data_IF_378444118322
#
_entry.id   IF_378444118322
#
_cell.length_a   1.000
_cell.length_b   1.000
_cell.length_c   1.000
_cell.angle_alpha   90.00
_cell.angle_beta   90.00
_cell.angle_gamma   90.00
#
_symmetry.space_group_name_H-M   'P 1'
#
loop_
_entity.id
_entity.type
_entity.pdbx_description
1 polymer ?
#
# COMPACT_ATOMS: atom_id res chain seq x y z
N UNK A 1 18.25 -6.45 0.21
CA UNK A 1 18.15 -5.19 -0.34
C UNK A 1 16.96 -4.68 0.23
N UNK A 2 15.63 -4.89 0.11
CA UNK A 2 14.27 -4.25 0.98
C UNK A 2 15.09 -3.20 1.88
N UNK A 3 16.03 -4.12 3.43
CA UNK A 3 16.62 -3.20 4.45
C UNK A 3 17.59 -1.95 3.98
N UNK A 4 18.50 -2.52 3.17
CA UNK A 4 19.21 -1.18 2.64
C UNK A 4 18.00 0.20 1.74
N UNK A 5 17.09 -0.45 0.90
CA UNK A 5 16.48 0.33 0.61
C UNK A 5 15.58 1.64 1.47
N UNK A 6 15.34 0.68 2.72
CA UNK A 6 14.16 1.05 3.53
C UNK A 6 15.62 2.66 3.87
N UNK A 7 16.26 1.77 4.50
CA UNK A 7 17.58 2.79 5.24
C UNK A 7 18.14 3.55 4.24
N UNK A 8 17.96 3.39 2.99
CA UNK A 8 18.99 4.47 2.04
C UNK A 8 17.98 5.31 1.39
N UNK A 9 16.58 5.34 1.94
CA UNK A 9 15.44 6.14 1.69
C UNK A 9 16.14 7.32 1.97
N UNK A 10 15.21 8.90 0.96
CA UNK A 10 15.22 9.80 1.43
C UNK A 10 14.86 10.58 3.26
N UNK A 11 13.76 10.02 3.84
CA UNK A 11 13.25 9.46 5.23
C UNK A 11 14.82 8.77 5.71
N UNK A 12 15.52 7.65 5.45
CA UNK A 12 16.18 7.46 6.06
C UNK A 12 15.72 6.26 7.09
N UNK A 13 14.34 6.16 7.07
CA UNK A 13 13.68 5.38 7.42
C UNK A 13 12.17 4.50 7.22
N UNK A 14 11.89 3.36 7.34
CA UNK A 14 10.72 2.54 6.85
C UNK A 14 10.39 1.05 7.36
N UNK A 15 9.09 0.64 7.24
CA UNK A 15 8.96 -0.64 7.22
C UNK A 15 9.14 -1.67 6.03
N UNK A 16 9.59 -2.59 6.34
CA UNK A 16 10.22 -3.84 5.67
C UNK A 16 9.59 -4.51 6.34
N UNK A 17 8.86 -5.89 4.99
CA UNK A 17 7.60 -7.14 5.24
C UNK A 17 7.77 -8.12 4.37
N UNK A 18 8.39 -8.72 4.88
CA UNK A 18 9.37 -10.15 4.79
C UNK A 18 8.74 -11.64 5.20
N UNK A 19 9.04 -12.94 4.61
CA UNK A 19 8.74 -14.15 5.66
C UNK A 19 10.11 -14.49 5.75
N UNK A 20 10.12 -14.58 7.31
CA UNK A 20 11.29 -15.21 8.10
C UNK A 20 11.02 -16.52 9.41
N UNK A 21 11.45 -17.33 9.78
CA UNK A 21 11.20 -17.97 10.64
C UNK A 21 10.95 -17.52 12.20
N UNK A 22 10.54 -17.68 12.79
CA UNK A 22 10.99 -17.18 13.83
C UNK A 22 12.39 -18.28 15.00
N UNK A 23 12.04 -17.63 16.05
CA UNK A 23 13.35 -18.57 16.88
C UNK A 23 12.69 -19.72 17.23
N UNK A 24 13.67 -20.63 17.12
CA UNK A 24 13.60 -22.07 17.17
C UNK A 24 12.29 -22.78 16.23
N UNK A 25 11.42 -22.14 15.16
CA UNK A 25 11.04 -22.61 14.23
C UNK A 25 11.44 -22.70 12.56
N UNK A 26 11.85 -24.27 11.72
CA UNK A 26 11.94 -23.48 10.51
C UNK A 26 11.24 -23.24 9.74
N UNK A 27 9.53 -23.23 9.81
CA UNK A 27 8.71 -22.41 8.90
C UNK A 27 9.08 -21.06 8.58
N UNK A 28 8.68 -20.46 7.75
CA UNK A 28 9.04 -18.83 7.87
C UNK A 28 7.40 -18.73 8.29
N UNK A 29 7.76 -17.37 8.72
CA UNK A 29 6.38 -16.42 9.28
C UNK A 29 6.16 -14.87 8.91
N UNK A 30 5.59 -14.23 8.24
CA UNK A 30 5.25 -12.72 8.27
C UNK A 30 5.82 -12.40 9.29
N UNK A 31 7.05 -11.41 9.09
CA UNK A 31 7.60 -10.35 9.82
C UNK A 31 7.88 -9.04 9.03
N UNK A 32 7.40 -7.91 10.21
CA UNK A 32 7.64 -6.56 9.76
C UNK A 32 8.87 -6.09 10.58
N UNK A 33 9.71 -5.16 10.19
CA UNK A 33 10.66 -4.37 10.78
C UNK A 33 10.41 -3.21 10.39
N UNK A 34 10.47 -2.30 11.35
CA UNK A 34 10.73 -1.02 11.56
C UNK A 34 12.23 -1.22 10.59
N UNK A 35 12.94 -0.01 10.19
CA UNK A 35 14.38 -0.07 9.55
C UNK A 35 14.40 1.70 9.50
N UNK A 36 15.36 2.13 10.08
CA UNK A 36 16.42 3.64 10.19
C UNK A 36 17.74 3.60 9.90
N UNK A 37 18.42 4.77 9.55
CA UNK A 37 19.27 4.67 9.00
C UNK A 37 19.50 5.49 10.44
N UNK A 38 21.54 5.64 10.83
CA UNK A 38 21.58 5.88 12.47
C UNK A 38 23.07 6.24 12.05
N UNK A 39 23.76 7.60 12.53
CA UNK A 39 25.00 8.19 12.54
C UNK A 39 25.61 7.40 13.61
N UNK A 40 26.56 6.93 13.64
CA UNK A 40 27.13 6.75 15.13
C UNK A 40 28.09 7.58 15.39
N UNK A 41 28.50 8.08 16.66
CA UNK A 41 29.55 8.79 17.30
C UNK A 41 30.92 8.95 16.48
N UNK A 42 31.31 7.75 15.48
CA UNK A 42 32.39 7.24 15.08
C UNK A 42 32.17 7.67 13.99
N UNK A 43 31.03 8.51 12.98
CA UNK A 43 30.43 9.15 11.80
C UNK A 43 30.42 8.11 10.99
N UNK A 44 30.26 6.59 11.23
CA UNK A 44 30.15 5.94 10.56
C UNK A 44 28.54 5.56 10.21
N UNK A 45 27.91 5.57 9.13
CA UNK A 45 26.11 5.12 9.14
C UNK A 45 26.16 3.78 9.02
N UNK A 46 24.77 3.20 10.08
CA UNK A 46 24.61 2.10 9.98
C UNK A 46 22.87 1.85 9.89
N UNK A 47 22.54 0.95 9.68
CA UNK A 47 20.91 0.87 9.93
C UNK A 47 20.84 -0.61 10.37
N UNK A 48 19.81 0.42 11.76
CA UNK A 48 19.31 -0.80 12.55
C UNK A 48 17.56 -0.96 12.51
N UNK A 49 17.65 -1.98 12.77
CA UNK A 49 15.77 -2.53 12.23
C UNK A 49 15.39 -3.27 13.89
N UNK A 50 13.91 -2.95 14.20
CA UNK A 50 13.37 -4.03 15.16
C UNK A 50 11.96 -4.37 14.76
N UNK A 51 11.73 -5.33 15.00
CA UNK A 51 10.71 -6.27 13.90
C UNK A 51 9.80 -7.10 14.83
N UNK A 52 8.81 -7.25 14.55
CA UNK A 52 7.77 -8.36 15.15
C UNK A 52 7.15 -9.19 14.40
N UNK A 53 6.66 -10.98 14.36
CA UNK A 53 6.07 -11.57 13.65
C UNK A 53 4.67 -11.49 13.81
N UNK A 54 3.73 -11.67 12.44
CA UNK A 54 2.38 -11.73 12.46
C UNK A 54 1.43 -10.59 13.59
N UNK A 55 2.64 -9.35 12.46
CA UNK A 55 1.72 -8.08 13.18
C UNK A 55 0.36 -8.03 12.57
N UNK A 56 -0.29 -7.64 13.25
CA UNK A 56 -1.96 -7.59 12.89
C UNK A 56 -1.60 -5.90 11.97
N UNK A 57 -2.44 -6.18 10.74
CA UNK A 57 -2.10 -5.17 10.10
C UNK A 57 -3.29 -4.17 10.61
N UNK A 58 -2.76 -2.93 10.88
CA UNK A 58 -3.16 -2.05 11.40
C UNK A 58 -3.28 -0.18 10.55
N UNK A 59 -4.01 0.11 10.92
CA UNK A 59 -4.16 1.84 9.55
C UNK A 59 -2.99 2.75 9.85
N UNK A 60 -1.90 2.18 10.52
CA UNK A 60 -0.54 2.73 10.15
C UNK A 60 0.41 2.09 9.28
N UNK A 61 0.43 0.72 9.54
CA UNK A 61 1.27 0.10 8.03
C UNK A 61 0.22 0.53 6.75
N UNK A 62 -1.02 0.85 6.48
CA UNK A 62 -1.73 1.05 5.40
C UNK A 62 -1.33 2.45 5.27
N UNK A 63 -1.48 3.34 6.24
CA UNK A 63 -0.81 4.76 6.03
C UNK A 63 0.64 4.65 5.97
N UNK A 64 1.13 4.18 5.92
CA UNK A 64 2.85 3.74 5.46
C UNK A 64 2.82 3.29 4.31
N UNK A 65 2.19 2.59 3.50
CA UNK A 65 2.47 1.70 2.63
C UNK A 65 1.68 2.50 1.01
N UNK A 66 0.94 3.24 1.50
CA UNK A 66 0.31 4.11 0.53
C UNK A 66 1.38 5.59 0.56
N UNK A 67 1.72 6.09 1.44
CA UNK A 67 2.79 7.49 1.59
C UNK A 67 4.23 6.75 0.69
N UNK A 68 4.58 5.57 0.72
CA UNK A 68 5.60 4.73 0.00
C UNK A 68 5.47 5.36 -1.55
N UNK A 69 4.23 4.10 -2.07
CA UNK A 69 3.89 4.35 -3.14
C UNK A 69 3.38 5.74 -3.71
N UNK A 70 3.09 6.22 -2.81
CA UNK A 70 2.31 7.91 -3.04
C UNK A 70 3.80 8.77 -3.82
N UNK A 71 4.69 8.59 -2.49
CA UNK A 71 5.88 8.68 -3.27
C UNK A 71 6.87 8.60 -4.17
N UNK A 72 6.89 7.32 -4.61
CA UNK A 72 7.33 6.66 -5.83
C UNK A 72 6.30 7.28 -7.43
N UNK A 73 5.24 6.84 -7.03
CA UNK A 73 4.54 7.61 -8.14
C UNK A 73 4.65 8.79 -8.42
N UNK A 74 4.89 9.85 -7.52
CA UNK A 74 5.19 11.55 -7.83
C UNK A 74 6.15 11.21 -8.30
N UNK A 75 7.75 10.49 -8.04
CA UNK A 75 8.99 11.38 -8.67
C UNK A 75 9.05 10.23 -10.00
N UNK A 76 8.11 9.22 -10.33
CA UNK A 76 8.25 8.65 -11.23
C UNK A 76 7.13 8.54 -12.32
N UNK A 77 6.41 9.12 -12.14
CA UNK A 77 4.82 8.91 -12.40
C UNK A 77 4.16 7.52 -12.90
N UNK A 78 3.84 7.15 -14.35
CA UNK A 78 3.95 5.73 -14.55
C UNK A 78 4.75 4.94 -15.02
N UNK A 79 5.89 4.99 -14.58
CA UNK A 79 7.18 4.24 -14.30
C UNK A 79 7.54 3.34 -13.47
N UNK A 80 6.60 4.18 -12.18
CA UNK A 80 6.41 3.30 -10.82
C UNK A 80 5.47 2.04 -11.24
N UNK A 81 4.64 2.36 -12.13
CA UNK A 81 3.05 1.01 -11.88
C UNK A 81 3.89 -0.22 -12.21
N UNK A 82 4.65 -0.81 -13.04
CA UNK A 82 5.98 -2.51 -13.02
C UNK A 82 5.76 -2.36 -11.28
N UNK A 83 6.38 -2.02 -10.60
CA UNK A 83 6.84 -2.02 -9.36
C UNK A 83 5.85 -1.93 -8.35
N UNK A 84 4.58 -1.39 -8.64
CA UNK A 84 3.22 -1.53 -8.11
C UNK A 84 2.42 -2.75 -8.27
N UNK A 85 2.72 -3.77 -8.97
CA UNK A 85 2.00 -4.60 -9.67
C UNK A 85 2.83 -5.62 -9.38
N UNK A 86 4.41 -5.43 -9.00
CA UNK A 86 4.93 -6.76 -8.45
C UNK A 86 4.39 -7.42 -6.92
N UNK A 87 4.03 -8.68 -7.48
CA UNK A 87 3.31 -9.49 -5.88
C UNK A 87 4.23 -9.99 -5.15
N UNK A 88 5.81 -10.25 -5.62
CA UNK A 88 6.48 -10.08 -4.69
C UNK A 88 6.75 -8.96 -4.09
N UNK A 89 7.10 -7.89 -4.48
CA UNK A 89 7.39 -6.46 -3.91
C UNK A 89 6.94 -5.99 -2.65
N UNK A 90 7.22 -4.90 -2.29
CA UNK A 90 6.68 -3.91 -0.82
C UNK A 90 5.51 -3.44 -0.58
N UNK A 91 4.64 -3.77 -1.57
CA UNK A 91 3.92 -3.13 -1.69
C UNK A 91 2.61 -4.16 -2.07
N UNK A 92 2.71 -5.40 -1.57
CA UNK A 92 2.27 -6.75 -1.86
C UNK A 92 1.86 -7.29 -0.29
N UNK A 93 0.91 -7.13 0.35
CA UNK A 93 1.01 -7.98 1.73
C UNK A 93 -0.23 -8.80 1.89
N UNK A 94 0.17 -10.23 2.01
CA UNK A 94 -1.22 -10.76 2.35
C UNK A 94 -2.37 -10.66 1.91
N UNK A 95 -3.63 -9.76 1.61
CA UNK A 95 -4.68 -9.50 1.30
C UNK A 95 -4.66 -8.02 1.00
N UNK A 96 -3.57 -7.30 1.33
CA UNK A 96 -3.42 -5.90 1.12
C UNK A 96 -2.44 -5.77 0.17
N UNK A 97 -3.12 -4.56 -0.91
CA UNK A 97 -2.49 -4.74 -2.22
C UNK A 97 -2.35 -2.85 -2.46
N UNK A 98 -1.54 -2.57 -3.33
CA UNK A 98 -1.72 -0.95 -3.73
C UNK A 98 -2.48 -1.16 -5.23
N UNK A 99 -3.51 0.09 -5.21
CA UNK A 99 -3.86 0.34 -6.44
C UNK A 99 -3.61 2.18 -6.64
N UNK A 100 -3.77 2.02 -7.95
CA UNK A 100 -3.78 3.25 -8.26
C UNK A 100 -5.18 3.75 -9.77
N UNK A 101 -5.60 5.07 -9.19
CA UNK A 101 -6.88 5.84 -10.01
C UNK A 101 -6.40 6.69 -10.42
N UNK A 102 -6.52 6.85 -11.89
CA UNK A 102 -7.09 8.37 -12.18
C UNK A 102 -8.32 9.14 -11.55
N UNK A 103 -8.42 10.08 -11.71
CA UNK A 103 -9.66 11.47 -10.58
C UNK A 103 -10.87 10.97 -11.71
N UNK A 104 -10.62 10.76 -12.66
CA UNK A 104 -12.06 9.86 -13.45
C UNK A 104 -12.51 8.68 -13.35
N UNK A 105 -12.19 7.85 -12.38
CA UNK A 105 -12.10 6.62 -11.93
C UNK A 105 -11.58 5.52 -12.85
N UNK A 106 -10.68 5.74 -13.66
CA UNK A 106 -10.20 4.43 -14.49
C UNK A 106 -8.92 3.92 -13.72
N UNK A 107 -9.05 2.91 -13.37
CA UNK A 107 -8.08 1.75 -12.56
C UNK A 107 -7.14 1.76 -13.56
N UNK A 108 -5.59 2.18 -12.71
CA UNK A 108 -4.20 1.82 -13.12
C UNK A 108 -3.11 1.00 -13.15
N UNK A 109 -3.58 0.88 -11.70
CA UNK A 109 -2.66 -0.65 -11.00
C UNK A 109 -3.86 -1.21 -10.03
N UNK A 110 -3.91 -2.56 -10.49
CA UNK A 110 -4.26 -2.98 -9.40
C UNK A 110 -3.50 -4.62 -9.11
N UNK A 111 -2.52 -5.01 -8.38
CA UNK A 111 -2.33 -6.14 -7.95
C UNK A 111 -3.27 -7.19 -7.41
N UNK A 112 -3.94 -6.92 -6.85
CA UNK A 112 -5.16 -8.00 -6.11
C UNK A 112 -5.78 -8.51 -6.87
N UNK A 113 -6.38 -7.24 -8.02
CA UNK A 113 -7.17 -7.79 -8.58
C UNK A 113 -6.69 -6.76 -9.91
N UNK A 114 -6.25 -7.93 -11.39
CA UNK A 114 -5.49 -6.71 -12.42
C UNK A 114 -6.87 -6.87 -13.39
N UNK A 115 -7.45 -7.77 -13.27
CA UNK A 115 -8.44 -7.59 -14.52
C UNK A 115 -9.78 -6.62 -14.35
N UNK A 116 -9.57 -5.17 -13.19
CA UNK A 116 -9.95 -4.08 -12.74
C UNK A 116 -9.20 -3.19 -14.14
N UNK A 117 -7.95 -3.40 -14.14
CA UNK A 117 -7.16 -2.25 -14.86
C UNK A 117 -7.78 -2.11 -16.29
N UNK A 118 -7.57 -0.38 -16.52
CA UNK A 118 -8.01 -0.02 -17.46
C UNK A 118 -9.75 0.42 -17.58
N UNK A 119 -10.44 -0.24 -16.53
CA UNK A 119 -11.91 0.12 -16.60
C UNK A 119 -12.17 1.18 -15.99
N UNK A 120 -12.97 1.81 -16.58
CA UNK A 120 -14.02 3.17 -15.15
C UNK A 120 -14.91 2.82 -14.12
N UNK A 121 -14.40 2.46 -12.93
CA UNK A 121 -15.11 1.92 -11.54
C UNK A 121 -16.23 3.26 -10.91
N UNK A 122 -16.45 4.53 -11.86
CA UNK A 122 -17.41 5.60 -10.74
C UNK A 122 -18.83 4.51 -11.04
N UNK A 123 -19.10 4.04 -11.42
CA UNK A 123 -20.57 3.25 -11.80
C UNK A 123 -21.06 2.09 -10.55
N UNK A 124 -19.61 1.59 -10.15
CA UNK A 124 -19.36 0.17 -9.42
C UNK A 124 -19.77 0.60 -7.73
N UNK A 125 -20.91 0.12 -7.17
CA UNK A 125 -21.51 -0.15 -6.04
C UNK A 125 -20.97 -1.30 -4.93
N UNK A 126 -20.73 -1.29 -3.92
CA UNK A 126 -20.67 -2.33 -2.83
C UNK A 126 -21.69 -3.25 -2.75
N UNK A 127 -21.67 -3.96 -2.09
CA UNK A 127 -23.00 -5.24 -1.27
C UNK A 127 -24.06 -4.01 -0.49
N UNK A 128 -23.63 -2.80 -0.50
CA UNK A 128 -24.45 -1.97 0.59
C UNK A 128 -24.86 -0.72 -0.15
N UNK A 129 -24.81 -0.77 -1.24
CA UNK A 129 -24.88 -0.06 -2.62
C UNK A 129 -24.20 1.50 -2.24
N UNK A 130 -23.24 1.42 -1.80
CA UNK A 130 -22.29 2.81 -1.86
C UNK A 130 -21.54 2.95 -3.03
N UNK A 131 -20.68 4.30 -3.09
CA UNK A 131 -20.08 4.56 -4.57
C UNK A 131 -18.55 4.74 -4.09
N UNK A 132 -18.10 3.57 -4.00
CA UNK A 132 -16.79 3.12 -3.10
C UNK A 132 -15.70 3.82 -3.86
N UNK A 133 -15.83 3.70 -5.07
CA UNK A 133 -14.74 4.56 -5.63
C UNK A 133 -14.46 6.17 -5.96
N UNK A 134 -16.36 6.43 -6.24
CA UNK A 134 -16.85 7.82 -6.02
C UNK A 134 -16.25 8.35 -5.27
N UNK A 135 -16.61 7.91 -3.72
CA UNK A 135 -16.17 8.53 -2.96
C UNK A 135 -14.64 8.45 -2.09
N UNK A 136 -14.28 7.13 -2.79
CA UNK A 136 -12.47 7.36 -2.44
C UNK A 136 -11.82 8.61 -3.32
N UNK A 137 -11.95 8.70 -4.90
CA UNK A 137 -11.54 9.61 -5.19
C UNK A 137 -12.30 11.23 -4.85
N UNK A 138 -13.34 11.11 -4.23
CA UNK A 138 -13.90 12.56 -3.87
C UNK A 138 -13.73 13.34 -2.51
N UNK A 139 -12.75 12.35 -1.48
CA UNK A 139 -12.42 12.56 -0.35
C UNK A 139 -11.12 12.56 -0.78
N UNK A 140 -10.18 12.10 -1.69
CA UNK A 140 -8.44 12.39 -2.20
C UNK A 140 -8.80 13.81 -2.84
N UNK A 141 -9.80 13.85 -4.04
CA UNK A 141 -9.10 15.22 -4.32
C UNK A 141 -9.80 16.39 -3.55
N UNK A 142 -10.83 16.26 -2.58
CA UNK A 142 -11.17 17.27 -1.32
C UNK A 142 -9.66 17.61 -0.36
N UNK A 143 -9.52 16.85 0.02
CA UNK A 143 -9.13 16.42 1.78
C UNK A 143 -7.66 16.09 1.03
N UNK A 144 -7.04 15.74 0.04
CA UNK A 144 -5.82 15.23 -0.03
C UNK A 144 -5.46 14.55 0.42
N UNK A 145 -5.94 13.20 1.36
CA UNK A 145 -6.14 12.15 1.72
C UNK A 145 -7.01 12.06 3.18
N UNK A 146 -7.32 10.47 2.72
CA UNK A 146 -8.56 10.21 4.11
C UNK A 146 -8.78 8.42 4.24
N UNK A 147 -9.73 7.98 5.00
CA UNK A 147 -9.97 6.93 5.07
C UNK A 147 -11.55 6.72 4.76
N UNK A 148 -11.92 5.49 4.22
CA UNK A 148 -13.30 5.63 3.66
C UNK A 148 -13.86 3.81 4.34
N UNK A 149 -14.54 3.24 4.51
CA UNK A 149 -14.91 2.05 4.93
C UNK A 149 -15.93 2.01 3.72
N UNK A 150 -15.86 0.54 3.33
CA UNK A 150 -16.57 -0.08 2.25
C UNK A 150 -16.57 -1.45 2.03
N UNK A 151 -17.36 -2.13 1.22
CA UNK A 151 -17.28 -3.49 1.15
C UNK A 151 -16.40 -4.43 -0.43
N UNK A 152 -15.63 -4.71 -0.08
CA UNK A 152 -14.57 -5.14 -1.38
C UNK A 152 -14.31 -6.48 -1.75
N UNK A 153 -14.02 -7.12 -2.45
CA UNK A 153 -13.41 -8.79 -2.11
C UNK A 153 -12.03 -9.03 -2.24
N UNK A 154 -11.95 -10.09 -1.63
CA UNK A 154 -10.60 -10.28 -1.41
C UNK A 154 -9.81 -10.60 -2.48
N UNK A 155 -8.24 -10.78 -2.55
CA UNK A 155 -7.26 -11.41 -3.87
C UNK A 155 -8.15 -12.74 -3.85
N UNK A 156 -8.59 -12.74 -4.87
CA UNK A 156 -8.82 -14.62 -5.07
C UNK A 156 -10.14 -15.21 -4.40
N UNK A 157 -11.01 -14.25 -4.10
CA UNK A 157 -12.04 -14.48 -3.55
C UNK A 157 -13.52 -13.55 -4.35
N UNK A 158 -14.59 -14.48 -4.00
CA UNK A 158 -15.71 -13.94 -4.57
C UNK A 158 -17.12 -13.22 -3.98
N UNK A 159 -16.32 -13.15 -2.54
CA UNK A 159 -17.47 -12.75 -1.49
C UNK A 159 -16.96 -11.68 -1.00
N UNK A 160 -17.41 -10.46 -0.90
CA UNK A 160 -17.15 -9.07 -0.50
C UNK A 160 -17.03 -9.42 1.19
N UNK A 161 -15.96 -8.55 1.50
CA UNK A 161 -15.90 -8.59 2.99
C UNK A 161 -15.71 -7.11 3.26
N UNK A 162 -15.78 -6.35 4.48
CA UNK A 162 -15.68 -5.03 4.98
C UNK A 162 -14.19 -4.84 5.33
N UNK A 163 -13.69 -3.32 4.26
CA UNK A 163 -12.50 -3.21 4.23
C UNK A 163 -12.47 -1.45 4.27
N UNK A 164 -11.16 -1.55 5.09
CA UNK A 164 -10.88 0.45 5.40
C UNK A 164 -9.60 0.30 4.95
N UNK A 165 -10.12 1.26 3.44
CA UNK A 165 -9.20 1.69 2.36
C UNK A 165 -9.12 3.34 2.92
N UNK A 166 -6.89 3.66 3.32
CA UNK A 166 -7.18 4.88 2.67
C UNK A 166 -6.57 5.44 1.33
N UNK A 167 -7.04 6.67 0.98
CA UNK A 167 -6.77 6.64 -0.16
C UNK A 167 -5.79 8.37 -0.29
N UNK A 168 -4.66 8.63 -0.88
CA UNK A 168 -3.90 9.73 -1.65
C UNK A 168 -4.14 10.15 -2.79
N UNK A 169 -4.58 11.81 -3.10
CA UNK A 169 -4.19 11.79 -3.98
C UNK A 169 -2.43 12.52 -3.97
N UNK A 170 -2.14 12.24 -5.22
CA UNK A 170 -0.38 12.22 -5.70
C UNK A 170 -0.70 13.53 -7.37
N UNK A 171 0.17 14.47 -7.11
CA UNK A 171 0.60 14.53 -8.75
C UNK A 171 1.99 14.57 -9.19
N UNK A 172 1.79 13.96 -10.20
CA UNK A 172 3.20 13.87 -11.44
C UNK A 172 3.55 14.33 -13.02
N UNK A 173 3.97 14.95 -12.66
CA UNK A 173 3.99 16.44 -13.67
C UNK A 173 2.85 16.86 -14.03
N UNK A 174 1.80 16.40 -14.58
CA UNK A 174 1.00 17.23 -15.49
C UNK A 174 -0.49 16.20 -14.92
N UNK A 175 0.03 14.82 -14.43
CA UNK A 175 -1.25 14.00 -14.02
C UNK A 175 -1.27 14.16 -12.63
N UNK A 176 -2.44 13.94 -12.66
CA UNK A 176 -3.13 13.36 -10.74
C UNK A 176 -3.06 11.73 -11.10
N UNK A 177 -2.99 11.67 -9.65
CA UNK A 177 -3.47 10.19 -9.77
C UNK A 177 -4.15 9.97 -8.23
N UNK A 178 -5.01 9.08 -7.69
CA UNK A 178 -5.29 8.44 -6.39
C UNK A 178 -4.80 7.43 -6.30
N UNK A 179 -3.89 7.26 -5.30
CA UNK A 179 -2.84 5.96 -4.99
C UNK A 179 -3.59 5.62 -3.19
N UNK A 180 -3.89 4.22 -3.11
CA UNK A 180 -4.60 3.56 -2.13
C UNK A 180 -4.05 2.13 -1.68
N UNK A 181 -4.45 2.00 -0.25
CA UNK A 181 -4.41 0.74 -0.40
C UNK A 181 -5.30 0.36 0.97
N UNK A 182 -5.57 -0.87 1.24
CA UNK A 182 -6.70 -1.15 2.82
C UNK A 182 -6.71 -2.45 3.07
N UNK A 183 -6.93 -2.37 4.75
CA UNK A 183 -7.02 -3.54 5.30
C UNK A 183 -8.63 -4.03 5.47
N UNK A 184 -8.38 -5.58 5.32
CA UNK A 184 -9.85 -6.06 5.67
C UNK A 184 -10.09 -6.41 7.00
N UNK A 185 -11.30 -6.46 7.54
CA UNK A 185 -11.44 -6.76 8.81
C UNK A 185 -12.02 -8.34 9.06
N UNK A 186 -11.38 -8.54 10.14
CA UNK A 186 -12.11 -9.88 10.31
C UNK A 186 -13.74 -9.40 10.67
N UNK A 187 -14.53 -10.36 10.56
CA UNK A 187 -16.04 -10.25 10.60
C UNK A 187 -16.32 -10.49 12.79
#
# INVERSE_FOLDING_TARGET
KMFLDAGGSPSGEGWVHYMYPEPGSIFPMWKSSFIKRVTFPSGKEHIIGCGIYNMQMDKAFITDIVNRAAALVKERGKEAFGQLRDRTGPFVFMDTYVFVDTPDGTELVNAGQPSLEGKNLMGVRDVKGNAVVQDEIALAMKDGSGWVDLYWYKPGQNTPARKQTFVRKVQSAQDTYIVGAGIYGEE
#
